data_IF_486743886082
#
_entry.id   IF_486743886082
#
_cell.length_a   1.000
_cell.length_b   1.000
_cell.length_c   1.000
_cell.angle_alpha   90.00
_cell.angle_beta   90.00
_cell.angle_gamma   90.00
#
_symmetry.space_group_name_H-M   'P 1'
#
loop_
_entity.id
_entity.type
_entity.pdbx_description
1 polymer ?
#
# COMPACT_ATOMS: atom_id res chain seq x y z
N UNK A 1 19.17 3.27 -10.34
CA UNK A 1 17.68 3.80 -9.82
C UNK A 1 16.47 3.78 -10.86
N UNK A 2 15.54 3.12 -10.60
CA UNK A 2 13.86 2.92 -11.15
C UNK A 2 13.08 3.24 -10.73
N UNK A 3 12.25 4.02 -11.12
CA UNK A 3 11.07 4.57 -10.92
C UNK A 3 9.92 4.30 -10.86
N UNK A 4 8.77 4.09 -10.23
CA UNK A 4 7.61 3.51 -10.43
C UNK A 4 6.55 4.18 -10.04
N UNK A 5 5.48 4.60 -10.21
CA UNK A 5 4.06 4.85 -9.72
C UNK A 5 3.50 3.73 -9.15
N UNK A 6 2.41 3.88 -8.19
CA UNK A 6 2.19 2.82 -7.62
C UNK A 6 0.60 2.73 -6.58
N UNK A 7 0.45 2.05 -6.11
CA UNK A 7 -0.78 1.79 -5.17
C UNK A 7 -2.23 2.34 -6.15
N UNK A 8 -2.56 3.32 -5.37
CA UNK A 8 -3.82 4.39 -5.00
C UNK A 8 -3.81 4.44 -6.74
N UNK A 9 -2.88 5.37 -7.14
CA UNK A 9 -2.84 6.14 -8.33
C UNK A 9 -2.90 5.14 -9.39
N UNK A 10 -2.49 4.30 -9.61
CA UNK A 10 -2.71 2.98 -10.70
C UNK A 10 -3.61 2.79 -11.15
N UNK A 11 -4.36 2.42 -9.44
CA UNK A 11 -5.88 1.81 -9.78
C UNK A 11 -6.82 2.91 -10.18
N UNK A 12 -7.05 3.62 -9.32
CA UNK A 12 -7.77 5.03 -9.73
C UNK A 12 -7.50 5.24 -11.39
N UNK A 13 -6.20 5.17 -11.84
CA UNK A 13 -6.17 5.97 -13.30
C UNK A 13 -6.89 4.68 -13.99
N UNK A 14 -6.38 3.17 -13.55
CA UNK A 14 -7.45 2.16 -14.31
C UNK A 14 -8.61 2.14 -14.04
N UNK A 15 -9.43 2.58 -12.99
CA UNK A 15 -10.43 2.78 -12.94
C UNK A 15 -11.41 4.19 -13.76
N UNK A 16 -10.25 5.15 -14.23
CA UNK A 16 -10.68 6.11 -15.24
C UNK A 16 -11.09 6.67 -13.75
N UNK A 17 -11.16 6.98 -12.69
CA UNK A 17 -11.32 8.15 -11.46
C UNK A 17 -10.22 8.95 -11.48
N UNK A 18 -9.97 9.84 -10.69
CA UNK A 18 -9.41 11.15 -10.76
C UNK A 18 -8.75 10.75 -9.56
N UNK A 19 -7.20 10.67 -9.83
CA UNK A 19 -5.61 10.33 -9.15
C UNK A 19 -5.76 12.00 -8.12
N UNK A 20 -5.66 11.23 -6.64
CA UNK A 20 -5.69 12.51 -5.83
C UNK A 20 -3.93 12.72 -5.67
N UNK A 21 -3.47 11.51 -5.16
CA UNK A 21 -2.26 11.32 -4.57
C UNK A 21 -1.14 10.67 -5.51
N UNK A 22 -0.43 10.81 -5.85
CA UNK A 22 0.79 10.36 -6.84
C UNK A 22 1.98 9.45 -5.70
N UNK A 23 1.87 8.74 -5.49
CA UNK A 23 3.12 7.64 -4.70
C UNK A 23 3.59 6.73 -5.66
N UNK A 24 5.55 6.93 -5.25
CA UNK A 24 6.36 6.77 -6.30
C UNK A 24 7.01 5.51 -5.64
N UNK A 25 7.58 4.49 -5.72
CA UNK A 25 8.72 3.56 -5.40
C UNK A 25 9.86 3.61 -6.65
N UNK A 26 11.06 3.59 -5.93
CA UNK A 26 12.28 3.84 -6.15
C UNK A 26 12.95 2.45 -5.84
N UNK A 27 13.40 1.95 -7.06
CA UNK A 27 14.34 0.52 -6.95
C UNK A 27 15.76 0.90 -6.99
N UNK A 28 16.53 0.30 -6.41
CA UNK A 28 17.87 0.09 -6.59
C UNK A 28 18.72 1.31 -6.42
N UNK A 29 18.03 2.50 -6.09
CA UNK A 29 18.77 3.39 -4.87
C UNK A 29 18.65 3.74 -2.96
N UNK A 30 19.92 4.51 -2.91
CA UNK A 30 19.76 4.54 -1.43
C UNK A 30 19.32 5.82 -1.12
N UNK A 31 19.68 6.25 0.00
CA UNK A 31 18.93 7.52 0.95
C UNK A 31 19.85 8.63 0.27
N UNK A 32 20.76 8.51 0.34
CA UNK A 32 22.06 9.25 -0.21
C UNK A 32 22.22 9.55 -1.57
N UNK A 33 21.67 8.39 -2.56
CA UNK A 33 21.29 8.81 -4.02
C UNK A 33 20.03 9.52 -3.99
N UNK A 34 19.22 9.74 -3.58
CA UNK A 34 18.26 10.77 -3.42
C UNK A 34 18.31 12.18 -2.69
N UNK A 35 19.22 12.11 -2.09
CA UNK A 35 19.77 13.26 -1.34
C UNK A 35 20.71 13.80 -2.84
N UNK A 36 21.49 13.32 -3.07
CA UNK A 36 22.13 14.05 -4.14
C UNK A 36 21.45 14.42 -5.69
N UNK A 37 20.09 13.58 -5.67
CA UNK A 37 19.57 13.69 -6.69
C UNK A 37 18.90 14.94 -6.49
N UNK A 38 18.30 15.71 -5.35
CA UNK A 38 17.60 16.92 -4.91
C UNK A 38 16.61 16.75 -4.46
N UNK A 39 16.46 15.77 -3.92
CA UNK A 39 15.13 15.33 -3.14
C UNK A 39 15.24 15.39 -1.86
N UNK A 40 13.86 15.90 -1.06
CA UNK A 40 13.93 16.16 0.21
C UNK A 40 12.97 15.42 0.85
N UNK A 41 14.16 14.70 2.36
CA UNK A 41 13.24 13.85 3.33
C UNK A 41 12.18 13.83 3.96
N UNK A 42 11.07 13.66 3.91
CA UNK A 42 10.05 13.69 5.07
C UNK A 42 10.06 12.43 5.67
N UNK A 43 9.34 12.69 6.76
CA UNK A 43 8.59 11.77 8.03
C UNK A 43 10.26 11.33 8.54
N UNK A 44 10.22 10.41 10.09
CA UNK A 44 11.06 10.44 11.01
C UNK A 44 11.40 8.95 10.92
N UNK A 45 10.54 7.90 10.17
CA UNK A 45 10.17 6.52 10.65
C UNK A 45 10.80 5.98 9.02
N UNK A 46 10.75 6.45 8.20
CA UNK A 46 10.55 6.08 6.91
C UNK A 46 11.54 6.38 5.71
N UNK A 47 12.12 6.09 4.98
CA UNK A 47 12.94 7.03 3.65
C UNK A 47 11.46 7.14 2.68
N UNK A 48 11.37 7.96 3.10
CA UNK A 48 9.83 9.15 1.69
C UNK A 48 10.52 10.52 1.38
N UNK A 49 10.50 10.67 0.41
CA UNK A 49 11.17 11.83 0.13
C UNK A 49 9.96 12.89 -0.95
N UNK A 50 10.37 13.99 -0.93
CA UNK A 50 9.10 14.85 -1.57
C UNK A 50 10.23 15.55 -3.16
N UNK A 51 9.71 14.92 -4.00
CA UNK A 51 10.46 15.04 -5.54
C UNK A 51 10.79 17.44 -5.54
N UNK A 52 12.01 17.41 -6.03
CA UNK A 52 12.58 19.13 -5.89
C UNK A 52 11.40 19.83 -6.62
N UNK A 53 10.36 19.33 -7.81
CA UNK A 53 10.02 20.01 -8.39
C UNK A 53 8.26 19.99 -8.28
N UNK A 54 7.85 18.70 -8.59
CA UNK A 54 6.45 18.23 -8.37
C UNK A 54 6.04 18.13 -6.61
N UNK A 55 6.65 18.09 -5.97
CA UNK A 55 6.25 17.43 -4.34
C UNK A 55 5.72 16.49 -4.20
N UNK A 56 5.66 15.76 -4.77
CA UNK A 56 4.98 14.11 -5.27
C UNK A 56 5.96 13.49 -4.44
N UNK A 57 5.36 12.35 -3.46
CA UNK A 57 6.25 11.55 -2.46
C UNK A 57 7.17 10.25 -3.54
N UNK A 58 8.10 9.99 -3.35
CA UNK A 58 9.23 9.05 -3.56
C UNK A 58 9.31 8.53 -2.02
N UNK A 59 8.92 6.96 -1.99
CA UNK A 59 9.59 6.20 -1.00
C UNK A 59 10.45 4.93 -1.77
N UNK A 60 11.62 4.42 -0.86
CA UNK A 60 12.37 3.60 -1.52
C UNK A 60 12.18 2.58 -1.31
N UNK A 61 11.91 1.17 -2.14
CA UNK A 61 11.40 -0.09 -2.19
C UNK A 61 11.89 -0.49 -0.39
N UNK A 62 10.75 -1.21 -0.25
CA UNK A 62 11.64 -1.97 1.14
C UNK A 62 10.70 -2.96 1.21
N UNK A 63 11.23 -3.47 2.20
CA UNK A 63 10.32 -4.85 3.05
C UNK A 63 10.25 -4.57 4.22
N UNK A 64 8.91 -5.14 4.82
CA UNK A 64 8.46 -5.04 6.47
C UNK A 64 8.29 -6.69 6.91
N UNK A 65 8.79 -6.66 7.98
CA UNK A 65 9.10 -7.77 8.58
C UNK A 65 8.29 -7.79 10.28
N UNK A 66 6.97 -8.26 10.35
CA UNK A 66 6.64 -8.06 12.12
C UNK A 66 7.44 -8.43 13.03
N UNK A 67 8.14 -8.08 13.90
CA UNK A 67 9.24 -8.65 14.93
C UNK A 67 8.46 -8.93 16.08
N UNK A 68 7.31 -8.60 16.53
CA UNK A 68 6.63 -8.64 17.80
C UNK A 68 5.14 -8.22 17.81
N UNK A 69 4.40 -7.98 19.30
CA UNK A 69 3.05 -7.42 19.19
C UNK A 69 3.37 -5.92 19.09
N UNK A 70 2.01 -5.66 18.71
CA UNK A 70 1.46 -4.00 18.62
C UNK A 70 2.26 -3.29 17.34
N UNK A 71 2.31 -1.85 17.67
CA UNK A 71 2.69 -1.09 16.21
C UNK A 71 4.06 -0.80 15.95
N UNK A 72 4.89 -0.67 17.54
CA UNK A 72 6.34 -0.72 17.32
C UNK A 72 7.31 -1.69 16.83
N UNK A 73 6.65 -2.91 16.53
CA UNK A 73 7.23 -4.41 16.32
C UNK A 73 7.65 -4.20 14.90
N UNK A 74 7.86 -3.25 13.77
CA UNK A 74 8.29 -4.01 12.82
C UNK A 74 9.44 -3.25 12.49
N UNK A 75 10.30 -3.98 11.89
CA UNK A 75 11.56 -3.80 11.14
C UNK A 75 11.11 -3.62 9.28
N UNK A 76 11.48 -2.49 9.19
CA UNK A 76 11.65 -1.72 7.95
C UNK A 76 12.99 -1.97 7.77
N UNK A 77 13.63 -2.79 6.22
CA UNK A 77 14.47 -2.82 5.20
C UNK A 77 14.24 -1.92 4.36
N UNK A 78 14.76 -0.90 3.85
CA UNK A 78 14.90 -0.46 2.84
C UNK A 78 16.56 -0.40 2.16
N UNK A 79 16.88 -0.84 1.42
CA UNK A 79 18.31 -1.49 0.60
C UNK A 79 17.70 -1.75 -1.14
N UNK A 80 18.82 -1.16 -1.86
CA UNK A 80 18.96 -1.04 -3.06
C UNK A 80 18.46 -2.25 -3.81
N UNK A 81 18.73 -3.74 -2.29
CA UNK A 81 18.99 -5.36 -2.94
C UNK A 81 17.45 -5.72 -3.22
N UNK A 82 15.79 -4.86 -2.26
CA UNK A 82 14.72 -4.44 -2.62
C UNK A 82 14.03 -4.69 -3.92
N UNK A 83 13.46 -5.92 -4.23
CA UNK A 83 12.89 -5.38 -5.29
C UNK A 83 11.59 -5.17 -5.55
N UNK A 84 10.78 -4.45 -6.81
CA UNK A 84 9.94 -3.82 -6.51
C UNK A 84 8.71 -4.89 -6.65
N UNK A 85 9.26 -6.08 -6.87
CA UNK A 85 7.87 -7.53 -5.94
C UNK A 85 7.54 -7.48 -4.59
N UNK A 86 9.42 -7.35 -4.32
CA UNK A 86 9.41 -7.33 -2.54
C UNK A 86 7.86 -6.40 -2.14
N UNK A 87 8.49 -5.04 -3.01
CA UNK A 87 7.95 -4.06 -1.88
C UNK A 87 6.27 -4.15 -2.32
N UNK A 88 5.91 -4.47 -3.38
CA UNK A 88 4.34 -4.90 -3.89
C UNK A 88 3.48 -6.01 -2.79
N UNK A 89 4.56 -6.94 -2.66
CA UNK A 89 4.07 -8.24 -1.72
C UNK A 89 3.86 -7.59 -0.32
N UNK A 90 4.04 -7.37 0.37
CA UNK A 90 4.13 -6.32 1.40
C UNK A 90 2.55 -5.35 1.49
N UNK A 91 1.98 -5.11 0.34
CA UNK A 91 0.95 -4.15 0.32
C UNK A 91 -0.96 -5.20 0.86
N UNK A 92 -1.66 -4.53 1.04
CA UNK A 92 -2.67 -4.80 1.67
C UNK A 92 -3.43 -5.90 0.46
N UNK A 93 -3.51 -4.87 -0.74
CA UNK A 93 -4.74 -5.56 -1.96
C UNK A 93 -4.10 -5.61 -2.75
N UNK A 94 -4.61 -6.88 -3.81
CA UNK A 94 -3.73 -6.92 -5.31
C UNK A 94 -4.22 -5.63 -6.08
N UNK A 95 -4.94 -4.93 -6.16
CA UNK A 95 -5.42 -3.84 -6.97
C UNK A 95 -4.85 -2.37 -6.60
N UNK A 96 -4.06 -2.53 -5.20
CA UNK A 96 -3.01 -1.44 -4.49
C UNK A 96 -1.68 -2.08 -5.16
N UNK A 97 -1.19 -3.21 -5.24
CA UNK A 97 0.21 -3.76 -5.33
C UNK A 97 0.45 -4.27 -6.90
N UNK A 98 -0.26 -3.10 -7.64
CA UNK A 98 0.22 -2.97 -9.21
C UNK A 98 1.17 -1.60 -9.14
N UNK A 99 1.95 -1.48 -10.27
CA UNK A 99 2.88 -0.77 -10.60
C UNK A 99 3.41 -0.01 -12.07
N UNK A 100 3.58 1.01 -12.16
CA UNK A 100 3.52 1.50 -13.91
C UNK A 100 4.82 2.67 -13.90
N UNK A 101 5.72 2.20 -14.74
CA UNK A 101 7.05 2.51 -15.06
C UNK A 101 6.55 3.98 -16.13
N UNK A 102 7.84 4.55 -15.89
CA UNK A 102 7.86 5.66 -17.09
C UNK A 102 7.50 5.67 -18.28
N UNK A 103 7.22 4.34 -18.93
CA UNK A 103 6.99 4.57 -20.52
C UNK A 103 5.33 4.27 -20.23
N UNK A 104 4.64 3.95 -18.96
CA UNK A 104 3.43 3.78 -19.10
C UNK A 104 2.57 2.24 -19.20
N UNK A 105 3.75 1.26 -18.33
CA UNK A 105 3.81 -0.16 -18.72
C UNK A 105 3.56 -0.71 -16.78
N UNK A 106 2.22 -1.25 -17.36
CA UNK A 106 1.95 -1.83 -15.67
C UNK A 106 2.17 -3.18 -15.53
N UNK A 107 3.18 -2.96 -14.21
CA UNK A 107 3.63 -4.63 -13.68
C UNK A 107 2.78 -4.77 -12.25
N UNK A 108 2.29 -5.84 -12.99
CA UNK A 108 1.14 -6.66 -11.82
C UNK A 108 1.34 -8.40 -11.68
N UNK A 109 2.64 -8.40 -11.10
CA UNK A 109 2.78 -10.00 -10.11
C UNK A 109 1.90 -10.75 -9.60
N UNK A 110 0.74 -9.72 -8.86
CA UNK A 110 -0.27 -10.31 -7.88
C UNK A 110 -1.49 -10.50 -8.65
N UNK A 111 -2.07 -9.99 -10.29
CA UNK A 111 -3.09 -10.36 -10.49
C UNK A 111 -4.23 -8.94 -10.26
N UNK A 112 -3.33 -8.11 -9.77
CA UNK A 112 -4.53 -6.75 -9.06
C UNK A 112 -4.99 -6.37 -10.74
N UNK A 113 -4.76 -6.43 -12.01
CA UNK A 113 -5.58 -6.14 -12.89
C UNK A 113 -6.66 -7.06 -13.59
N UNK A 114 -6.82 -8.30 -13.05
CA UNK A 114 -8.01 -9.23 -12.85
C UNK A 114 -8.82 -9.38 -11.93
N UNK A 115 -8.30 -8.81 -10.89
CA UNK A 115 -9.06 -8.40 -9.56
C UNK A 115 -9.88 -7.05 -9.63
N UNK A 116 -9.18 -6.23 -10.03
CA UNK A 116 -9.82 -4.99 -10.91
C UNK A 116 -11.04 -5.12 -11.75
N UNK A 117 -10.85 -5.92 -12.63
CA UNK A 117 -11.44 -6.33 -13.36
C UNK A 117 -13.03 -7.44 -13.59
N UNK A 118 -12.87 -7.57 -11.93
CA UNK A 118 -13.48 -8.44 -11.70
C UNK A 118 -14.14 -8.02 -10.51
N UNK A 119 -13.97 -6.74 -10.02
CA UNK A 119 -14.35 -5.82 -8.81
C UNK A 119 -14.14 -6.67 -7.45
N UNK A 120 -12.89 -6.92 -7.20
CA UNK A 120 -12.48 -7.59 -6.36
C UNK A 120 -11.33 -7.26 -5.09
N UNK A 121 -11.70 -7.17 -4.06
CA UNK A 121 -10.79 -6.59 -3.28
C UNK A 121 -10.31 -8.13 -2.41
N UNK A 122 -8.83 -8.57 -2.96
CA UNK A 122 -8.51 -9.42 -2.62
C UNK A 122 -6.88 -9.07 -1.88
N UNK A 123 -6.37 -9.93 -0.49
CA UNK A 123 -5.04 -9.47 -0.11
C UNK A 123 -4.02 -10.16 -1.04
N UNK A 124 -3.21 -9.74 -0.91
CA UNK A 124 -1.53 -9.46 -1.85
C UNK A 124 -1.05 -10.93 -1.37
N UNK A 125 -0.88 -10.94 0.14
CA UNK A 125 0.21 -12.36 0.30
C UNK A 125 -0.21 -12.68 1.88
N UNK A 126 0.39 -13.94 2.35
CA UNK A 126 -0.45 -13.93 4.06
C UNK A 126 0.81 -12.63 4.49
N UNK A 127 1.31 -11.86 4.69
CA UNK A 127 1.41 -10.69 4.92
C UNK A 127 0.98 -9.79 5.58
N UNK A 128 -0.24 -9.83 4.80
CA UNK A 128 -1.53 -9.08 4.78
C UNK A 128 -2.06 -9.42 6.73
N UNK A 129 -1.60 -10.35 7.39
CA UNK A 129 -1.78 -10.38 8.58
C UNK A 129 -0.98 -9.98 9.75
N UNK A 130 0.30 -9.01 9.38
CA UNK A 130 1.43 -8.95 9.83
C UNK A 130 0.95 -7.16 10.35
N UNK A 131 -0.45 -6.39 9.63
CA UNK A 131 -0.78 -5.06 10.11
C UNK A 131 -1.79 -5.56 10.68
N UNK A 132 -2.85 -5.58 11.88
CA UNK A 132 -3.80 -5.62 11.99
C UNK A 132 -5.04 -4.62 11.13
N UNK A 133 -4.66 -3.51 11.02
CA UNK A 133 -4.90 -2.30 10.64
C UNK A 133 -5.73 -2.39 8.86
N UNK A 134 -4.71 -3.12 8.22
CA UNK A 134 -6.00 -3.93 6.75
C UNK A 134 -7.11 -4.12 6.79
N UNK A 135 -7.32 -4.99 8.52
CA UNK A 135 -8.88 -4.95 8.25
C UNK A 135 -9.43 -3.61 8.17
N UNK A 136 -9.54 -2.89 8.79
CA UNK A 136 -9.90 -1.82 8.84
C UNK A 136 -10.34 -1.08 7.05
N UNK A 137 -8.33 -0.99 6.84
CA UNK A 137 -8.82 -0.28 5.51
C UNK A 137 -9.03 -1.31 4.05
N UNK A 138 -9.68 -2.70 4.01
CA UNK A 138 -10.41 -2.97 3.70
C UNK A 138 -11.36 -2.93 3.85
N UNK A 139 -12.18 -2.74 4.59
CA UNK A 139 -13.49 -2.45 5.60
C UNK A 139 -13.87 -1.03 4.45
N UNK A 140 -13.00 0.26 4.25
CA UNK A 140 -12.75 0.91 3.88
C UNK A 140 -13.42 1.16 2.45
N UNK A 141 -12.32 0.33 1.98
CA UNK A 141 -12.32 -0.27 0.21
C UNK A 141 -13.15 -0.57 0.14
N UNK A 142 -14.19 -1.58 1.15
CA UNK A 142 -15.28 -1.99 0.27
C UNK A 142 -16.32 -1.20 0.37
N UNK A 143 -16.42 0.22 1.28
CA UNK A 143 -17.24 1.03 1.46
C UNK A 143 -16.88 2.02 0.08
N UNK A 144 -15.93 2.43 -0.03
CA UNK A 144 -15.95 3.21 -0.90
C UNK A 144 -15.81 2.94 -2.55
N UNK A 145 -15.47 1.52 -2.77
CA UNK A 145 -16.03 0.83 -4.44
C UNK A 145 -17.35 0.18 -4.55
N UNK A 146 -18.18 -0.22 -3.37
CA UNK A 146 -19.37 -1.01 -2.96
C UNK A 146 -20.06 -0.18 -4.43
N UNK A 147 -20.60 1.62 -4.95
CA UNK A 147 -20.88 1.54 -5.91
C UNK A 147 -20.36 1.33 -6.63
N UNK A 148 -19.61 1.06 -7.19
CA UNK A 148 -18.62 0.19 -8.18
C UNK A 148 -18.88 -1.13 -8.24
N UNK A 149 -19.55 -1.94 -7.33
CA UNK A 149 -19.27 -3.10 -7.61
C UNK A 149 -18.78 -4.23 -7.18
N UNK A 150 -17.78 -3.51 -6.04
CA UNK A 150 -16.34 -4.22 -5.54
C UNK A 150 -17.01 -5.13 -4.20
N UNK A 151 -16.03 -6.48 -4.41
CA UNK A 151 -16.70 -7.61 -3.21
C UNK A 151 -15.33 -7.72 -2.88
N UNK A 152 -15.90 -8.19 -1.30
CA UNK A 152 -13.84 -8.67 -0.75
C UNK A 152 -14.06 -10.18 -1.01
N UNK A 153 -13.01 -10.48 -1.49
CA UNK A 153 -12.56 -12.42 -1.44
C UNK A 153 -13.07 -12.85 -0.41
N UNK A 154 -13.71 -14.49 -0.94
CA UNK A 154 -14.39 -14.82 0.79
C UNK A 154 -12.78 -15.32 1.40
N UNK A 155 -11.97 -15.84 0.86
CA UNK A 155 -10.63 -15.92 1.18
C UNK A 155 -9.65 -14.80 2.09
N UNK A 156 -10.37 -13.00 1.48
CA UNK A 156 -9.64 -12.42 2.45
C UNK A 156 -10.52 -12.18 3.63
N UNK A 157 -11.66 -12.47 3.17
CA UNK A 157 -13.14 -12.36 4.14
C UNK A 157 -12.83 -12.92 5.67
N UNK A 158 -12.28 -14.63 5.17
CA UNK A 158 -12.08 -15.41 6.24
C UNK A 158 -10.89 -15.12 6.32
N UNK A 159 -9.60 -14.13 6.42
CA UNK A 159 -8.65 -14.09 6.80
C UNK A 159 -8.69 -13.06 7.73
N UNK A 160 -9.67 -11.66 7.84
CA UNK A 160 -9.71 -10.48 8.38
C UNK A 160 -11.03 -10.87 9.59
N UNK A 161 -11.48 -12.37 9.48
CA UNK A 161 -12.63 -12.77 10.16
C UNK A 161 -11.89 -13.38 11.01
N UNK A 162 -10.98 -14.17 11.10
CA UNK A 162 -9.71 -14.81 12.13
C UNK A 162 -9.13 -13.40 12.97
N UNK A 163 -8.53 -12.79 12.44
CA UNK A 163 -7.67 -11.98 12.75
C UNK A 163 -8.20 -10.94 13.97
N UNK A 164 -9.74 -10.61 13.58
CA UNK A 164 -10.86 -10.05 14.84
C UNK A 164 -11.14 -11.58 15.79
N UNK A 165 -11.15 -12.40 15.51
CA UNK A 165 -10.97 -13.47 16.55
C UNK A 165 -10.60 -13.75 17.08
N UNK A 166 -8.65 -13.77 16.81
CA UNK A 166 -7.85 -13.99 17.34
C UNK A 166 -7.33 -12.93 18.29
N UNK A 167 -8.54 -11.70 18.51
CA UNK A 167 -8.08 -10.23 19.12
C UNK A 167 -6.82 -9.73 18.66
N UNK A 168 -6.79 -9.69 17.42
CA UNK A 168 -5.14 -8.91 16.90
C UNK A 168 -5.82 -7.09 16.35
N UNK A 169 -7.03 -7.22 16.11
CA UNK A 169 -7.84 -5.43 16.37
C UNK A 169 -7.71 -4.62 17.87
N UNK A 170 -7.86 -5.52 18.97
CA UNK A 170 -7.59 -5.28 20.03
C UNK A 170 -6.29 -4.17 20.40
N UNK A 171 -5.35 -4.53 19.47
CA UNK A 171 -3.94 -3.70 19.89
C UNK A 171 -3.85 -2.57 19.21
N UNK A 172 -4.97 -2.28 18.12
CA UNK A 172 -4.30 -1.20 17.10
C UNK A 172 -4.99 0.12 18.11
N UNK A 173 -3.88 1.18 17.43
CA UNK A 173 -3.55 2.05 18.07
C UNK A 173 -4.57 3.13 18.02
N UNK A 174 -5.14 3.80 18.69
CA UNK A 174 -6.31 5.12 18.49
C UNK A 174 -6.41 5.73 17.28
N UNK A 175 -4.89 6.49 16.77
CA UNK A 175 -4.67 7.09 15.58
C UNK A 175 -5.14 6.76 14.71
N UNK A 176 -4.20 5.26 14.47
CA UNK A 176 -4.62 4.49 12.80
C UNK A 176 -6.42 4.48 13.04
N UNK A 177 -6.63 3.80 14.14
CA UNK A 177 -7.90 3.71 13.86
C UNK A 177 -8.81 4.50 13.61
N UNK A 178 -9.17 5.97 13.51
CA UNK A 178 -9.75 7.09 13.53
C UNK A 178 -9.23 7.63 12.45
N UNK A 179 -7.81 7.68 12.19
CA UNK A 179 -7.25 7.68 10.64
C UNK A 179 -8.20 7.00 9.47
N UNK A 180 -8.29 5.75 9.43
CA UNK A 180 -8.80 4.36 8.67
C UNK A 180 -10.72 4.95 8.62
N UNK A 181 -11.18 5.12 9.79
CA UNK A 181 -12.58 5.65 10.02
C UNK A 181 -12.82 7.01 9.55
N UNK A 182 -12.41 8.15 10.01
CA UNK A 182 -11.92 9.33 9.41
C UNK A 182 -12.50 9.17 8.15
N UNK A 183 -11.57 8.43 7.16
CA UNK A 183 -11.54 8.44 5.68
C UNK A 183 -12.27 7.54 5.53
N UNK A 184 -13.22 6.28 6.01
CA UNK A 184 -14.24 5.77 5.59
C UNK A 184 -16.01 6.84 5.72
N UNK A 185 -15.71 7.41 6.86
CA UNK A 185 -17.09 8.68 7.12
C UNK A 185 -16.99 9.83 5.69
N UNK A 186 -15.81 10.29 5.37
CA UNK A 186 -16.05 11.08 4.25
C UNK A 186 -15.81 10.63 2.81
N UNK A 187 -15.90 9.18 2.33
CA UNK A 187 -16.06 8.68 1.19
C UNK A 187 -17.73 8.88 0.68
N UNK A 188 -17.90 8.99 0.03
CA UNK A 188 -19.43 9.77 -0.60
C UNK A 188 -20.49 8.40 -0.85
#
# INVERSE_FOLDING_TARGET
>A
MQTFLVGGAVRDKLLGLAVADRDHVVVGATADDMLCAGYRPVGKDFPVFLHPQTREEYALARTERKTGRGYHAFEFRADPTVTLEQDLARRDLTINAMAEDERGAIVDPFGGLRDLAARVLRHVSPAFVEDPVRVLRVARFAARYAPLGFRIADETLSLMRRRVDDGEVDHLVAERVWAETRKALAEP
#
